data_IF_675506606731
#
_entry.id   IF_675506606731
#
_cell.length_a   1.000
_cell.length_b   1.000
_cell.length_c   1.000
_cell.angle_alpha   90.00
_cell.angle_beta   90.00
_cell.angle_gamma   90.00
#
_symmetry.space_group_name_H-M   'P 1'
#
loop_
_entity.id
_entity.type
_entity.pdbx_description
1 polymer ?
#
# COMPACT_ATOMS: atom_id res chain seq x y z
N UNK A 1 32.10 -32.45 8.79
CA UNK A 1 30.50 -32.15 8.14
C UNK A 1 29.98 -32.78 8.91
N UNK A 2 28.70 -32.27 9.65
CA UNK A 2 28.06 -31.92 10.58
C UNK A 2 26.61 -31.31 10.11
N UNK A 3 25.70 -32.65 10.56
CA UNK A 3 23.99 -32.02 10.76
C UNK A 3 23.95 -30.66 11.62
N UNK A 4 23.08 -29.66 11.28
CA UNK A 4 23.06 -28.79 12.56
C UNK A 4 21.15 -28.33 12.50
N UNK A 5 20.44 -28.62 13.65
CA UNK A 5 19.72 -27.80 13.45
C UNK A 5 19.69 -26.32 14.61
N UNK A 6 18.62 -25.72 14.45
CA UNK A 6 18.15 -24.51 15.04
C UNK A 6 16.82 -24.79 15.73
N UNK A 7 17.38 -24.64 17.19
CA UNK A 7 16.36 -24.51 18.36
C UNK A 7 16.13 -22.95 19.17
N UNK A 8 15.17 -22.70 18.50
CA UNK A 8 14.95 -21.30 19.95
C UNK A 8 16.03 -20.32 19.49
N UNK A 9 16.28 -19.96 17.71
CA UNK A 9 17.43 -19.15 17.62
C UNK A 9 18.66 -19.73 18.06
N UNK A 10 19.23 -20.71 19.00
CA UNK A 10 20.15 -21.17 19.01
C UNK A 10 20.29 -22.78 17.84
N UNK A 11 22.22 -22.62 17.19
CA UNK A 11 22.53 -23.68 16.48
C UNK A 11 22.96 -25.08 17.44
N UNK A 12 22.56 -26.35 17.26
CA UNK A 12 22.84 -27.14 18.01
C UNK A 12 23.23 -28.01 17.32
N UNK A 13 24.16 -28.77 17.43
CA UNK A 13 25.06 -30.07 16.32
C UNK A 13 24.21 -31.53 16.69
N UNK A 14 23.34 -31.91 15.68
CA UNK A 14 22.61 -33.00 16.00
C UNK A 14 23.71 -34.21 15.74
N UNK A 15 24.49 -34.21 14.40
CA UNK A 15 25.23 -35.47 14.54
C UNK A 15 26.48 -34.62 13.85
N UNK A 16 27.52 -35.86 13.97
CA UNK A 16 28.79 -35.53 13.34
C UNK A 16 28.67 -36.50 12.38
N UNK A 17 28.76 -36.33 10.97
CA UNK A 17 28.98 -37.38 9.94
C UNK A 17 30.72 -37.58 9.43
N UNK A 18 31.59 -36.83 9.73
CA UNK A 18 33.03 -36.83 9.61
C UNK A 18 33.84 -35.91 9.00
N UNK A 19 35.00 -35.93 8.80
CA UNK A 19 35.89 -34.98 8.18
C UNK A 19 36.05 -35.36 6.81
N UNK A 20 36.45 -34.23 5.92
CA UNK A 20 36.57 -34.70 4.20
C UNK A 20 38.50 -34.03 3.87
N UNK A 21 38.91 -34.64 3.38
CA UNK A 21 40.21 -34.33 3.35
C UNK A 21 40.43 -34.24 2.05
N UNK A 22 39.70 -34.84 0.99
CA UNK A 22 39.11 -34.47 -0.78
C UNK A 22 37.94 -34.30 -0.79
N UNK A 23 37.88 -33.65 -2.35
CA UNK A 23 36.06 -33.12 -2.69
C UNK A 23 35.56 -34.24 -2.81
N UNK A 24 36.02 -35.41 -3.16
CA UNK A 24 35.47 -36.92 -3.49
C UNK A 24 34.68 -37.62 -1.76
N UNK A 25 35.70 -36.98 -0.91
CA UNK A 25 35.36 -37.44 0.32
C UNK A 25 33.85 -36.51 0.84
N UNK A 26 34.07 -35.01 0.44
CA UNK A 26 33.23 -34.52 0.62
C UNK A 26 31.77 -34.42 0.24
N UNK A 27 31.99 -34.47 -1.25
CA UNK A 27 30.84 -35.51 -2.24
C UNK A 27 30.16 -36.52 -1.59
N UNK A 28 30.56 -37.37 -0.85
CA UNK A 28 30.03 -38.67 -0.59
C UNK A 28 29.35 -38.22 0.72
N UNK A 29 30.26 -37.20 1.84
CA UNK A 29 29.71 -37.19 3.35
C UNK A 29 28.66 -36.33 2.43
N UNK A 30 28.20 -35.28 2.29
CA UNK A 30 27.20 -34.50 1.90
C UNK A 30 26.10 -35.39 0.84
N UNK A 31 26.20 -36.35 0.09
CA UNK A 31 25.01 -37.07 -0.02
C UNK A 31 24.63 -38.01 1.14
N UNK A 32 25.44 -38.42 1.79
CA UNK A 32 24.89 -39.21 3.09
C UNK A 32 23.98 -38.29 3.94
N UNK A 33 25.20 -37.10 4.22
CA UNK A 33 23.61 -36.04 5.07
C UNK A 33 22.75 -35.80 4.21
N UNK A 34 22.62 -35.37 3.17
CA UNK A 34 21.23 -35.46 2.35
C UNK A 34 20.24 -36.37 2.63
N UNK A 35 20.56 -37.71 2.38
CA UNK A 35 20.20 -39.11 2.91
C UNK A 35 19.55 -39.09 4.00
N UNK A 36 20.22 -38.71 5.05
CA UNK A 36 20.03 -38.64 6.54
C UNK A 36 18.86 -37.39 6.91
N UNK A 37 19.14 -36.31 6.03
CA UNK A 37 18.01 -35.11 6.74
C UNK A 37 16.72 -35.36 6.05
N UNK A 38 16.73 -36.58 4.97
CA UNK A 38 15.44 -37.04 4.55
C UNK A 38 15.23 -38.12 5.14
N UNK A 39 15.25 -39.35 6.02
CA UNK A 39 15.36 -40.11 6.99
C UNK A 39 13.99 -39.83 7.86
N UNK A 40 12.94 -40.53 7.67
CA UNK A 40 11.67 -40.28 8.39
C UNK A 40 10.69 -39.33 8.09
N UNK A 41 11.21 -38.28 6.91
CA UNK A 41 10.45 -37.13 5.81
C UNK A 41 9.85 -38.50 5.02
N UNK A 42 8.66 -38.82 4.98
CA UNK A 42 7.64 -39.37 3.95
C UNK A 42 7.79 -38.54 2.73
N UNK A 43 7.92 -38.44 1.46
CA UNK A 43 7.60 -38.10 -0.04
C UNK A 43 6.46 -37.26 0.31
N UNK A 44 6.42 -35.99 0.01
CA UNK A 44 4.78 -35.53 0.62
C UNK A 44 4.39 -35.71 -0.95
N UNK A 45 3.98 -36.63 -1.43
CA UNK A 45 2.69 -37.13 -2.92
C UNK A 45 2.04 -35.85 -2.74
N UNK A 46 2.29 -34.58 -3.68
CA UNK A 46 2.04 -33.68 -4.22
C UNK A 46 1.36 -34.70 -5.35
N UNK A 47 1.40 -35.40 -6.00
CA UNK A 47 1.70 -36.06 -7.19
C UNK A 47 2.53 -35.50 -8.55
N UNK A 48 3.73 -34.76 -7.80
CA UNK A 48 4.75 -34.32 -8.85
C UNK A 48 5.80 -35.24 -7.03
N UNK A 49 6.93 -35.34 -8.43
CA UNK A 49 8.34 -36.34 -7.71
C UNK A 49 8.55 -35.17 -6.92
N UNK A 50 9.77 -35.80 -5.98
CA UNK A 50 10.26 -34.97 -5.51
C UNK A 50 11.61 -33.97 -6.13
N UNK A 51 11.46 -33.92 -7.16
CA UNK A 51 12.02 -33.20 -8.56
C UNK A 51 10.95 -32.04 -9.30
N UNK A 52 9.87 -32.43 -9.30
CA UNK A 52 8.54 -31.74 -9.30
C UNK A 52 8.60 -31.24 -11.05
N UNK A 53 9.28 -32.20 -11.84
CA UNK A 53 10.07 -32.20 -13.08
C UNK A 53 9.68 -32.89 -14.23
N UNK A 54 8.97 -32.73 -15.71
CA UNK A 54 9.28 -33.83 -16.79
C UNK A 54 10.82 -33.83 -16.01
N UNK A 55 11.33 -35.33 -16.59
CA UNK A 55 12.62 -35.24 -16.63
C UNK A 55 13.30 -34.07 -16.76
N UNK A 56 13.84 -33.05 -16.25
CA UNK A 56 14.88 -32.04 -16.31
C UNK A 56 14.60 -30.54 -16.21
N UNK A 57 13.44 -30.43 -15.59
CA UNK A 57 12.80 -29.18 -15.46
C UNK A 57 12.44 -29.10 -13.57
N UNK A 58 13.90 -28.66 -12.71
CA UNK A 58 13.39 -27.48 -11.54
C UNK A 58 12.21 -26.87 -11.45
N UNK A 59 11.34 -27.16 -10.27
CA UNK A 59 10.65 -25.79 -10.12
C UNK A 59 10.97 -24.82 -9.54
N UNK A 60 11.14 -23.66 -10.47
CA UNK A 60 11.94 -22.45 -9.78
C UNK A 60 10.68 -21.75 -8.98
N UNK A 61 11.27 -21.02 -7.98
CA UNK A 61 10.16 -20.26 -7.29
C UNK A 61 10.02 -18.80 -8.46
N UNK A 62 9.12 -18.48 -8.89
CA UNK A 62 9.05 -17.15 -9.62
C UNK A 62 9.05 -15.93 -8.98
N UNK A 63 9.13 -15.96 -7.84
CA UNK A 63 8.75 -15.07 -6.58
C UNK A 63 7.99 -15.00 -5.14
N UNK A 64 8.56 -13.87 -4.48
CA UNK A 64 7.53 -14.10 -3.21
C UNK A 64 6.59 -12.76 -2.90
N UNK A 65 5.34 -13.24 -2.23
CA UNK A 65 4.55 -12.04 -1.81
C UNK A 65 3.95 -12.32 -0.60
N UNK A 66 3.49 -10.75 -0.28
CA UNK A 66 3.04 -10.98 1.18
C UNK A 66 1.62 -11.03 1.17
N UNK A 67 1.28 -12.33 0.95
CA UNK A 67 -0.63 -12.29 0.66
C UNK A 67 -1.66 -11.70 1.81
N UNK A 68 -0.68 -12.33 2.94
CA UNK A 68 -1.56 -11.91 3.99
C UNK A 68 -1.99 -11.05 4.41
N UNK A 69 -0.70 -9.94 4.54
CA UNK A 69 -0.38 -8.81 4.95
C UNK A 69 -1.93 -7.99 3.92
N UNK A 70 -1.42 -8.27 2.69
CA UNK A 70 -2.03 -7.17 1.37
C UNK A 70 -3.57 -7.43 1.36
N UNK A 71 -4.13 -9.32 1.80
CA UNK A 71 -5.30 -9.29 1.99
C UNK A 71 -6.24 -8.70 3.04
N UNK A 72 -5.84 -8.51 3.87
CA UNK A 72 -5.63 -7.76 5.56
C UNK A 72 -5.85 -6.33 5.26
N UNK A 73 -4.81 -5.59 4.93
CA UNK A 73 -5.07 -4.53 4.21
C UNK A 73 -6.34 -3.82 3.52
N UNK A 74 -6.30 -4.77 2.18
CA UNK A 74 -7.83 -4.75 1.53
C UNK A 74 -8.71 -4.87 2.22
N UNK A 75 -9.16 -6.16 3.01
CA UNK A 75 -10.33 -6.51 3.86
C UNK A 75 -10.69 -5.00 4.92
N UNK A 76 -9.62 -4.78 5.42
CA UNK A 76 -9.89 -3.77 6.40
C UNK A 76 -10.62 -2.43 5.20
N UNK A 77 -9.91 -1.68 4.16
CA UNK A 77 -10.03 -1.26 3.28
C UNK A 77 -11.44 -1.28 3.11
N UNK A 78 -12.20 -2.29 2.73
CA UNK A 78 -13.72 -2.78 2.04
C UNK A 78 -14.28 -2.65 3.73
N UNK A 79 -13.86 -3.30 4.95
CA UNK A 79 -15.14 -2.88 6.20
C UNK A 79 -14.96 -1.66 6.39
N UNK A 80 -13.97 -0.72 6.26
CA UNK A 80 -14.30 0.66 6.83
C UNK A 80 -15.36 1.37 5.28
N UNK A 81 -15.31 0.91 4.97
CA UNK A 81 -15.90 1.57 3.17
C UNK A 81 -15.42 2.29 2.50
N UNK A 82 -14.24 1.96 2.21
CA UNK A 82 -13.28 2.84 1.56
C UNK A 82 -13.41 2.50 0.02
N UNK A 83 -14.19 1.65 -0.58
CA UNK A 83 -14.46 0.90 -1.75
C UNK A 83 -15.22 2.48 -2.74
N UNK A 84 -15.62 2.90 -2.13
CA UNK A 84 -16.24 4.37 -2.71
C UNK A 84 -15.07 4.55 -3.84
N UNK A 85 -13.20 4.40 -3.23
CA UNK A 85 -12.61 5.22 -3.93
C UNK A 85 -12.22 3.85 -4.79
N UNK A 86 -12.22 4.01 -6.24
CA UNK A 86 -11.69 2.52 -6.90
C UNK A 86 -10.63 3.42 -7.76
N UNK A 87 -9.65 3.05 -6.62
CA UNK A 87 -7.99 3.62 -7.33
C UNK A 87 -7.35 3.18 -7.21
N UNK A 88 -6.65 1.75 -7.40
CA UNK A 88 -5.83 1.10 -7.26
C UNK A 88 -4.40 1.29 -6.87
N UNK A 89 -4.16 2.76 -8.01
CA UNK A 89 -2.99 3.14 -7.80
C UNK A 89 -2.91 3.79 -6.38
N UNK A 90 -3.97 4.69 -5.65
CA UNK A 90 -4.27 5.11 -5.00
C UNK A 90 -3.75 4.15 -3.54
N UNK A 91 -4.72 3.42 -4.01
CA UNK A 91 -4.41 1.99 -2.86
C UNK A 91 -3.24 1.57 -2.56
N UNK A 92 -2.46 1.43 -3.64
CA UNK A 92 -1.10 0.96 -3.78
C UNK A 92 -0.31 2.03 -2.69
N UNK A 93 -0.39 3.29 -2.97
CA UNK A 93 0.40 4.55 -2.10
C UNK A 93 -0.12 4.37 -0.57
N UNK A 94 -1.52 4.50 -0.48
CA UNK A 94 -2.13 3.83 0.85
C UNK A 94 -1.59 2.89 1.82
N UNK A 95 -1.19 1.59 0.72
CA UNK A 95 -0.85 0.70 1.35
C UNK A 95 0.93 0.72 1.73
N UNK A 96 1.47 1.37 0.64
CA UNK A 96 3.06 1.20 0.75
C UNK A 96 3.38 2.31 1.92
N UNK A 97 2.79 3.40 2.28
CA UNK A 97 2.67 4.00 3.61
C UNK A 97 2.23 3.63 5.06
N UNK A 98 1.43 2.78 5.05
CA UNK A 98 1.15 1.74 5.84
C UNK A 98 2.63 0.84 6.13
N UNK A 99 2.80 0.25 5.62
CA UNK A 99 4.45 -0.27 5.69
C UNK A 99 5.22 0.10 5.96
N UNK A 100 5.80 1.23 5.23
CA UNK A 100 6.80 1.79 4.76
C UNK A 100 6.58 3.46 4.89
N UNK A 101 6.66 4.25 6.00
CA UNK A 101 6.35 5.76 5.62
C UNK A 101 7.69 6.19 4.71
N UNK A 102 7.49 6.08 3.44
CA UNK A 102 8.60 6.86 2.67
C UNK A 102 7.92 7.48 1.55
N UNK A 103 9.30 8.11 0.34
CA UNK A 103 8.55 8.88 -0.35
C UNK A 103 7.65 8.34 -1.52
N UNK A 104 6.94 9.44 -2.36
CA UNK A 104 6.45 8.88 -3.51
C UNK A 104 6.88 7.77 -4.47
N UNK A 105 7.74 8.38 -5.03
CA UNK A 105 8.84 7.76 -5.94
C UNK A 105 9.64 6.20 -5.24
N UNK A 106 9.41 6.34 -4.21
CA UNK A 106 10.08 5.04 -3.63
C UNK A 106 9.11 3.93 -2.75
N UNK A 107 7.79 4.49 -2.98
CA UNK A 107 6.92 3.22 -2.43
C UNK A 107 6.49 2.45 -3.82
N UNK A 108 7.34 2.93 -5.01
CA UNK A 108 7.48 2.20 -6.49
C UNK A 108 8.21 0.44 -5.20
N UNK A 109 9.56 0.82 -4.65
CA UNK A 109 10.29 -0.11 -4.24
C UNK A 109 9.25 -1.36 -3.28
N UNK A 110 8.64 -0.28 -2.52
CA UNK A 110 7.68 -1.04 -1.05
C UNK A 110 7.29 -2.10 -2.17
N UNK A 111 6.02 -1.53 -2.98
CA UNK A 111 4.95 -2.24 -3.29
C UNK A 111 5.78 -3.48 -3.89
N UNK A 112 7.17 -3.34 -4.74
CA UNK A 112 7.48 -4.40 -5.79
C UNK A 112 8.20 -5.57 -4.50
N UNK A 113 8.43 -5.09 -3.30
CA UNK A 113 9.15 -6.56 -2.15
C UNK A 113 7.77 -6.38 -1.30
N UNK A 114 7.01 -5.77 -1.52
CA UNK A 114 5.44 -7.02 -1.39
C UNK A 114 4.56 -7.94 -2.28
N UNK A 115 5.73 -8.13 -3.58
CA UNK A 115 5.22 -9.20 -4.25
C UNK A 115 4.27 -8.78 -5.18
N UNK A 116 4.07 -7.40 -5.71
CA UNK A 116 2.72 -7.12 -6.10
C UNK A 116 3.69 -6.28 -7.32
N UNK A 117 2.81 -5.83 -8.08
CA UNK A 117 3.04 -4.95 -9.69
C UNK A 117 2.82 -3.94 -9.13
N UNK A 118 3.77 -2.93 -9.26
CA UNK A 118 3.56 -1.29 -8.88
C UNK A 118 3.58 -0.42 -10.37
N UNK A 119 2.77 0.35 -10.17
CA UNK A 119 2.49 1.32 -11.25
C UNK A 119 3.68 2.24 -11.40
N UNK A 120 3.76 2.73 -12.43
CA UNK A 120 5.01 3.74 -13.16
C UNK A 120 4.69 4.88 -12.54
N UNK A 121 5.32 5.69 -11.70
CA UNK A 121 5.89 6.85 -11.28
C UNK A 121 4.53 7.85 -11.68
N UNK A 122 4.15 7.87 -13.16
CA UNK A 122 3.69 9.35 -13.30
C UNK A 122 1.97 8.66 -13.03
N UNK A 123 1.78 7.21 -12.79
CA UNK A 123 0.55 7.03 -12.36
C UNK A 123 0.04 7.31 -11.15
N UNK A 124 0.79 7.12 -10.33
CA UNK A 124 1.15 7.53 -8.88
C UNK A 124 0.53 9.20 -8.83
N UNK A 125 1.59 9.60 -9.52
CA UNK A 125 1.13 11.34 -9.59
C UNK A 125 -0.49 11.44 -10.32
N UNK A 126 -0.97 10.51 -10.97
CA UNK A 126 -2.03 10.77 -11.27
C UNK A 126 -3.12 10.91 -10.56
N UNK A 127 -2.58 9.63 -9.94
CA UNK A 127 -3.48 8.91 -8.85
C UNK A 127 -4.02 10.16 -7.59
N UNK A 128 -2.38 10.81 -7.43
CA UNK A 128 -2.82 11.97 -6.15
C UNK A 128 -3.37 13.03 -7.17
N UNK A 129 -3.42 13.52 -8.45
CA UNK A 129 -4.25 14.00 -8.73
C UNK A 129 -5.33 13.79 -8.60
N UNK A 130 -6.02 12.56 -8.98
CA UNK A 130 -7.51 12.14 -8.98
C UNK A 130 -8.38 12.61 -7.47
N UNK A 131 -7.22 12.06 -6.37
CA UNK A 131 -7.44 12.66 -5.03
C UNK A 131 -7.54 13.52 -4.50
N UNK A 132 -6.87 14.69 -5.08
CA UNK A 132 -7.45 16.36 -5.02
C UNK A 132 -8.65 16.64 -5.65
N UNK A 133 -8.58 16.02 -7.11
CA UNK A 133 -10.11 16.34 -7.01
C UNK A 133 -11.03 15.69 -6.96
N UNK A 134 -10.97 14.75 -6.88
CA UNK A 134 -12.15 13.60 -6.44
C UNK A 134 -12.75 13.80 -4.86
N UNK A 135 -11.95 14.93 -4.35
CA UNK A 135 -12.55 15.30 -2.76
C UNK A 135 -12.18 13.69 -1.89
N UNK A 136 -11.22 12.57 -2.02
CA UNK A 136 -11.05 11.85 -1.61
C UNK A 136 -11.35 11.95 0.32
N UNK A 137 -10.20 12.39 0.62
CA UNK A 137 -10.07 13.00 1.68
C UNK A 137 -12.11 13.38 2.52
N UNK A 138 -12.44 13.64 2.18
CA UNK A 138 -13.96 14.09 2.71
C UNK A 138 -14.87 12.43 2.03
N UNK A 139 -14.60 11.99 1.29
CA UNK A 139 -15.01 10.35 1.21
C UNK A 139 -14.70 9.84 2.10
N UNK A 140 -12.97 9.24 2.67
CA UNK A 140 -12.92 8.73 3.91
C UNK A 140 -12.95 9.08 5.32
N UNK A 141 -13.14 10.74 5.27
CA UNK A 141 -13.94 10.61 6.42
C UNK A 141 -15.30 10.55 6.85
N UNK A 142 -16.30 10.76 5.84
CA UNK A 142 -17.64 10.02 5.69
C UNK A 142 -17.93 8.56 5.94
N UNK A 143 -16.53 7.43 5.57
CA UNK A 143 -16.73 6.32 5.42
C UNK A 143 -16.37 5.92 7.13
N UNK A 144 -15.17 6.42 7.45
CA UNK A 144 -15.33 6.51 9.08
C UNK A 144 -16.15 6.97 9.89
N UNK A 145 -16.78 7.95 9.54
CA UNK A 145 -17.85 8.50 10.44
C UNK A 145 -19.07 7.62 10.32
N UNK A 146 -19.51 7.16 9.33
CA UNK A 146 -20.38 5.90 8.88
C UNK A 146 -20.15 4.27 10.22
N UNK A 147 -19.11 3.87 9.70
CA UNK A 147 -18.30 2.84 10.12
C UNK A 147 -18.55 2.77 11.83
N UNK A 148 -18.11 3.68 12.20
CA UNK A 148 -18.25 3.91 14.10
C UNK A 148 -19.68 4.43 14.20
N UNK A 149 -20.87 4.84 13.66
CA UNK A 149 -22.10 4.41 13.55
C UNK A 149 -22.88 3.58 13.92
N UNK A 150 -22.26 2.43 12.44
CA UNK A 150 -22.94 1.53 12.45
C UNK A 150 -22.56 0.67 13.43
N UNK A 151 -21.08 0.53 13.79
CA UNK A 151 -20.77 -0.38 14.72
C UNK A 151 -21.00 -0.46 16.16
N UNK A 152 -21.51 1.11 16.53
CA UNK A 152 -21.81 1.15 18.03
C UNK A 152 -23.12 1.09 18.40
N UNK A 153 -23.76 0.25 17.76
CA UNK A 153 -25.50 -0.54 17.77
C UNK A 153 -26.68 0.74 17.90
N UNK A 154 -26.47 1.91 17.27
CA UNK A 154 -26.87 2.99 17.82
C UNK A 154 -28.48 2.96 16.58
N UNK A 155 -29.28 2.49 16.81
CA UNK A 155 -30.49 2.71 16.08
C UNK A 155 -30.88 4.06 15.44
N UNK A 156 -30.99 5.03 14.15
CA UNK A 156 -31.43 5.72 13.72
C UNK A 156 -32.60 6.89 14.81
N UNK A 157 -32.08 7.60 14.81
CA UNK A 157 -33.65 8.48 15.72
C UNK A 157 -34.26 8.87 14.23
N UNK A 158 -35.33 8.71 14.77
CA UNK A 158 -36.72 8.60 13.73
C UNK A 158 -36.93 10.23 12.76
N UNK A 159 -36.23 10.98 12.44
CA UNK A 159 -36.56 12.33 11.86
C UNK A 159 -35.60 13.08 10.92
N UNK A 160 -34.81 12.82 10.49
CA UNK A 160 -33.64 13.72 9.69
C UNK A 160 -33.32 12.24 8.19
N UNK A 161 -34.19 11.78 7.50
CA UNK A 161 -33.79 11.79 6.33
C UNK A 161 -34.63 12.76 5.26
N UNK A 162 -35.36 13.74 6.08
CA UNK A 162 -35.64 14.91 4.65
C UNK A 162 -35.03 15.96 4.75
N UNK A 163 -34.34 16.55 5.80
CA UNK A 163 -33.45 17.90 6.33
C UNK A 163 -31.81 17.77 5.86
N UNK A 164 -31.46 16.91 5.43
CA UNK A 164 -29.67 16.87 5.81
C UNK A 164 -28.89 16.59 4.46
N UNK A 165 -29.96 16.25 3.56
CA UNK A 165 -29.21 16.03 2.16
C UNK A 165 -29.46 17.50 1.62
N UNK A 166 -29.21 18.43 2.49
CA UNK A 166 -29.08 19.72 1.93
C UNK A 166 -28.19 20.62 0.59
N UNK A 167 -28.02 19.37 -0.29
CA UNK A 167 -27.28 19.43 -1.77
C UNK A 167 -28.18 20.56 -2.74
N UNK A 168 -28.74 21.62 -2.47
CA UNK A 168 -28.67 22.37 -3.62
C UNK A 168 -27.18 22.48 -4.15
N UNK A 169 -27.36 22.12 -5.40
CA UNK A 169 -25.99 22.19 -6.07
C UNK A 169 -26.12 23.69 -7.02
N UNK A 170 -25.39 24.73 -5.91
CA UNK A 170 -25.14 25.69 -6.70
C UNK A 170 -24.06 25.36 -7.56
N UNK A 171 -24.19 26.09 -8.96
CA UNK A 171 -23.50 26.13 -10.17
C UNK A 171 -22.53 27.09 -9.90
N UNK A 172 -21.30 27.00 -10.50
CA UNK A 172 -20.36 27.98 -10.79
C UNK A 172 -21.37 28.89 -12.03
N UNK A 173 -21.99 29.88 -11.65
CA UNK A 173 -22.10 31.04 -12.18
C UNK A 173 -21.00 31.83 -12.82
N UNK A 174 -20.64 31.43 -13.72
CA UNK A 174 -19.47 32.09 -14.49
C UNK A 174 -19.96 33.39 -15.27
N UNK A 175 -20.31 34.48 -14.92
CA UNK A 175 -21.16 35.69 -14.88
C UNK A 175 -20.05 36.98 -15.70
N UNK A 176 -19.70 36.66 -16.80
CA UNK A 176 -19.16 37.78 -17.29
C UNK A 176 -19.90 39.13 -17.31
N UNK A 177 -19.14 40.27 -16.50
CA UNK A 177 -19.28 41.68 -16.51
C UNK A 177 -18.75 42.24 -18.01
N UNK A 178 -19.81 43.33 -18.43
CA UNK A 178 -19.44 43.70 -19.77
C UNK A 178 -20.04 44.94 -19.61
N UNK A 179 -19.03 45.94 -20.18
CA UNK A 179 -19.17 47.78 -20.27
C UNK A 179 -20.43 48.22 -19.43
N UNK A 180 -20.06 49.37 -19.00
CA UNK A 180 -20.48 50.83 -19.18
C UNK A 180 -19.97 51.94 -18.22
N UNK A 181 -20.47 53.20 -18.55
CA UNK A 181 -18.67 54.27 -18.92
C UNK A 181 -19.04 55.26 -17.80
N UNK A 182 -18.49 55.83 -18.52
CA UNK A 182 -17.42 57.71 -17.82
C UNK A 182 -18.48 58.49 -17.25
N UNK A 183 -17.91 58.94 -16.12
CA UNK A 183 -17.89 60.39 -16.39
C UNK A 183 -17.02 61.17 -14.78
N UNK A 184 -17.01 61.95 -15.02
CA UNK A 184 -15.42 62.49 -13.73
C UNK A 184 -16.11 63.35 -12.88
N UNK A 185 -15.21 63.10 -11.17
CA UNK A 185 -14.42 64.13 -11.05
C UNK A 185 -13.85 63.69 -9.82
N UNK A 186 -12.56 65.11 -9.71
CA UNK A 186 -11.34 65.01 -8.66
C UNK A 186 -11.85 65.08 -7.42
N UNK A 187 -10.94 64.67 -6.22
CA UNK A 187 -10.06 65.13 -5.46
C UNK A 187 -9.48 64.12 -4.54
N UNK A 188 -7.98 64.09 -4.30
CA UNK A 188 -7.00 64.26 -3.48
C UNK A 188 -7.09 63.16 -2.37
N UNK A 189 -5.64 62.60 -1.93
CA UNK A 189 -4.58 62.76 -0.71
C UNK A 189 -4.37 60.93 -0.33
N UNK A 190 -3.21 60.93 -0.68
CA UNK A 190 -2.46 59.30 -0.26
C UNK A 190 -2.56 59.39 1.86
N UNK A 191 -1.90 58.66 1.89
CA UNK A 191 -1.35 56.98 1.44
C UNK A 191 -1.42 56.01 2.19
N UNK A 192 -1.72 54.60 2.73
CA UNK A 192 -0.86 53.43 3.30
C UNK A 192 -0.65 52.35 2.92
N UNK A 193 0.13 51.61 2.31
CA UNK A 193 0.93 50.16 2.91
C UNK A 193 0.47 49.02 2.14
N UNK A 194 1.30 48.36 1.45
CA UNK A 194 0.92 47.35 0.69
C UNK A 194 0.41 45.73 1.65
N UNK A 195 -0.38 45.21 0.81
CA UNK A 195 -0.73 44.19 1.70
C UNK A 195 -0.38 43.06 1.14
N UNK A 196 0.60 41.95 1.91
CA UNK A 196 0.42 40.53 1.64
C UNK A 196 1.76 39.96 2.92
N UNK A 197 1.15 38.80 3.39
CA UNK A 197 2.02 37.42 2.30
C UNK A 197 0.81 36.69 2.56
N UNK A 198 1.33 36.02 1.26
CA UNK A 198 0.55 34.45 0.74
C UNK A 198 1.03 33.26 1.45
N UNK A 199 -0.38 32.59 1.49
CA UNK A 199 -0.27 31.01 1.74
C UNK A 199 -0.10 30.21 0.92
N UNK A 200 1.61 30.21 0.33
CA UNK A 200 1.81 29.04 -0.14
C UNK A 200 3.01 28.07 1.15
N UNK A 201 1.90 27.18 1.16
CA UNK A 201 2.37 26.50 2.49
C UNK A 201 1.86 24.83 2.46
N UNK A 202 1.26 24.43 1.56
CA UNK A 202 0.99 23.08 1.41
C UNK A 202 1.69 22.20 1.00
N UNK A 203 2.43 22.26 -0.21
CA UNK A 203 3.81 21.74 -0.82
C UNK A 203 4.90 21.34 0.03
N UNK A 204 4.97 21.93 1.10
CA UNK A 204 6.56 21.39 1.68
C UNK A 204 6.35 20.38 3.19
N UNK A 205 4.90 19.65 3.03
CA UNK A 205 4.84 18.82 4.25
C UNK A 205 4.48 17.48 4.12
N UNK A 206 5.19 16.84 3.00
CA UNK A 206 4.98 15.15 2.56
C UNK A 206 6.73 14.87 2.64
N UNK A 207 7.79 14.82 3.28
CA UNK A 207 9.42 14.49 3.18
C UNK A 207 9.28 14.29 4.81
N UNK A 208 8.91 12.90 4.81
CA UNK A 208 9.88 12.05 5.75
C UNK A 208 9.93 11.00 4.64
#
# INVERSE_FOLDING_TARGET
MQIVETKHGQRVIVEHLGSAHTDAELAALMRAGHDKLHAGQPALELGIDPHGAPVGAVAVVAGTRSKLLMDAIRASWGRLGFTVIDDEAFFQLVAARLVEPTSKRDSIRVINQLGMHAFHENTYYAALRRCMAGDYREQIAKACFTHVRTDAGESPPRDTLLCRLGLRSAGVDRRIHRDRPASSTKLENEPCGPSSPGGKGWLERLQF
#
